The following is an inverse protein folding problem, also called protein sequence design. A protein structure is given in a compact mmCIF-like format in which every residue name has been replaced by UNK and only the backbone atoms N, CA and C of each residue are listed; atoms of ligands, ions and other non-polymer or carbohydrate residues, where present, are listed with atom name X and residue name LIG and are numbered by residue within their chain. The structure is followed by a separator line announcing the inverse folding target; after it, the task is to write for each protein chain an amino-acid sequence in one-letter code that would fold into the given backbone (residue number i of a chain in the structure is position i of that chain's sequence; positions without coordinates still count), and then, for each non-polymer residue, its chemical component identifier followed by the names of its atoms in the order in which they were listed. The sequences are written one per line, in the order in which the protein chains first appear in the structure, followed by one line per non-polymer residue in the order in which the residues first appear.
data_IF_570802891748
#
_entry.id   IF_570802891748
#
_cell.length_a   1.000
_cell.length_b   1.000
_cell.length_c   1.000
_cell.angle_alpha   90.00
_cell.angle_beta   90.00
_cell.angle_gamma   90.00
#
_symmetry.space_group_name_H-M   'P 1'
#
loop_
_entity.id
_entity.type
_entity.pdbx_description
1 polymer ?
#
# COMPACT_ATOMS: atom_id res chain seq x y z
N UNK A 1 -0.55 -26.26 39.01
CA UNK A 1 -0.04 -25.50 37.59
C UNK A 1 1.31 -26.41 36.65
N UNK A 2 0.93 -25.93 35.28
CA UNK A 2 1.77 -27.03 34.34
C UNK A 2 3.55 -25.60 34.45
N UNK A 3 4.35 -26.06 34.97
CA UNK A 3 6.03 -25.47 34.87
C UNK A 3 6.03 -25.82 33.32
N UNK A 4 7.26 -24.78 32.75
CA UNK A 4 7.99 -25.12 31.72
C UNK A 4 9.51 -24.57 31.23
N UNK A 5 10.02 -24.93 30.46
CA UNK A 5 11.61 -24.55 30.35
C UNK A 5 12.18 -24.51 31.42
N UNK A 6 12.40 -25.25 32.89
CA UNK A 6 13.12 -25.46 33.48
C UNK A 6 12.95 -24.52 35.07
N UNK A 7 11.53 -24.57 34.69
CA UNK A 7 10.39 -23.75 36.24
C UNK A 7 10.90 -24.78 36.80
N UNK A 8 11.06 -24.44 38.31
CA UNK A 8 10.92 -25.70 39.29
C UNK A 8 9.90 -25.92 39.60
N UNK A 9 9.13 -26.96 39.56
CA UNK A 9 7.65 -28.07 40.11
C UNK A 9 8.11 -28.15 41.55
N UNK A 10 6.86 -28.18 42.49
CA UNK A 10 7.16 -28.82 43.63
C UNK A 10 7.54 -27.95 45.03
N UNK A 11 8.00 -28.48 46.23
CA UNK A 11 8.46 -27.51 47.25
C UNK A 11 9.95 -28.34 47.39
N UNK A 12 10.54 -26.63 47.75
CA UNK A 12 12.14 -26.89 48.88
C UNK A 12 12.02 -26.51 49.63
N UNK A 13 12.51 -26.99 51.20
CA UNK A 13 12.70 -27.17 52.75
C UNK A 13 11.78 -27.42 53.04
N UNK A 14 10.41 -28.12 52.60
CA UNK A 14 9.17 -28.28 53.24
C UNK A 14 9.19 -30.05 54.19
N UNK A 15 10.23 -30.34 53.73
CA UNK A 15 10.30 -32.18 54.11
C UNK A 15 9.20 -32.44 53.20
N UNK A 16 8.60 -32.34 52.26
CA UNK A 16 7.20 -33.10 51.76
C UNK A 16 7.42 -33.42 50.39
N UNK A 17 7.03 -34.83 49.95
CA UNK A 17 7.80 -36.15 49.24
C UNK A 17 6.58 -35.88 47.64
N UNK A 18 7.24 -35.63 46.61
CA UNK A 18 6.24 -35.61 45.49
C UNK A 18 6.04 -36.81 44.98
N UNK A 19 4.49 -37.19 44.80
CA UNK A 19 4.13 -38.37 44.99
C UNK A 19 3.71 -38.80 43.67
N UNK A 20 3.32 -37.73 42.64
CA UNK A 20 3.39 -37.75 41.38
C UNK A 20 3.79 -36.78 40.57
N UNK A 21 4.26 -37.28 38.69
CA UNK A 21 4.85 -36.62 38.04
C UNK A 21 3.93 -36.74 36.77
N UNK A 22 3.92 -35.71 36.01
CA UNK A 22 3.33 -35.51 34.60
C UNK A 22 3.81 -34.81 33.77
N UNK A 23 4.87 -35.05 32.65
CA UNK A 23 5.82 -34.31 31.90
C UNK A 23 5.11 -35.07 30.06
N UNK A 24 5.02 -33.53 29.82
CA UNK A 24 4.51 -33.81 28.08
C UNK A 24 5.32 -32.82 27.47
N UNK A 25 5.91 -33.21 26.26
CA UNK A 25 6.40 -32.26 25.09
C UNK A 25 5.87 -31.32 24.54
N UNK A 26 5.68 -30.07 24.53
CA UNK A 26 4.78 -29.16 23.54
C UNK A 26 5.94 -28.57 22.37
N UNK A 27 5.03 -28.50 21.37
CA UNK A 27 5.62 -27.76 20.50
C UNK A 27 5.15 -26.47 20.42
N UNK A 28 5.90 -25.44 20.82
CA UNK A 28 5.59 -23.79 20.49
C UNK A 28 5.16 -23.68 19.02
N UNK A 29 3.45 -23.05 19.08
CA UNK A 29 2.85 -23.12 17.63
C UNK A 29 3.93 -21.74 17.47
N UNK A 30 4.55 -21.37 15.91
CA UNK A 30 5.17 -20.56 15.33
C UNK A 30 3.63 -20.23 14.76
N UNK A 31 3.81 -18.37 14.99
CA UNK A 31 2.62 -17.76 14.22
C UNK A 31 3.66 -16.58 14.07
N UNK A 32 3.15 -16.04 12.67
CA UNK A 32 3.33 -14.41 11.99
C UNK A 32 1.56 -13.49 11.63
N UNK A 33 2.27 -12.10 11.58
CA UNK A 33 1.66 -11.41 11.01
C UNK A 33 2.16 -10.38 9.87
N UNK A 34 1.19 -10.42 9.17
CA UNK A 34 1.65 -9.28 7.64
C UNK A 34 0.57 -8.48 7.56
N UNK A 35 1.01 -7.52 6.74
CA UNK A 35 -0.10 -6.42 6.47
C UNK A 35 0.96 -5.31 5.57
N UNK A 36 -0.03 -5.46 4.60
CA UNK A 36 0.58 -4.43 3.20
C UNK A 36 0.31 -3.04 3.65
N UNK A 37 0.63 -2.02 3.70
CA UNK A 37 0.06 -0.57 3.78
C UNK A 37 -0.05 0.27 2.74
N UNK A 38 1.00 -0.55 1.24
CA UNK A 38 0.76 0.50 0.57
C UNK A 38 1.16 -0.88 -0.62
N UNK A 39 0.64 -0.16 -2.10
CA UNK A 39 -0.51 0.31 -2.45
C UNK A 39 -2.09 -0.25 -1.38
N UNK A 40 -2.45 0.57 -1.29
CA UNK A 40 -4.18 0.65 -0.73
C UNK A 40 -4.96 -0.25 -1.77
N UNK A 41 -5.40 -1.33 -1.42
CA UNK A 41 -6.42 -2.34 -2.05
C UNK A 41 -7.04 -1.63 -3.18
N UNK A 42 -6.85 -2.10 -4.42
CA UNK A 42 -7.86 -1.80 -5.51
C UNK A 42 -7.34 -0.35 -6.13
N UNK A 43 -6.04 0.16 -5.31
CA UNK A 43 -5.77 1.63 -5.68
C UNK A 43 -5.58 1.61 -7.52
N UNK A 44 -5.70 2.33 -8.28
CA UNK A 44 -5.91 2.69 -9.69
C UNK A 44 -4.15 3.67 -9.92
N UNK A 45 -3.29 3.18 -10.73
CA UNK A 45 -1.98 3.82 -11.04
C UNK A 45 -2.51 4.23 -12.76
N UNK A 46 -1.92 5.53 -13.13
CA UNK A 46 -1.84 5.64 -14.21
C UNK A 46 -0.69 5.80 -15.07
N UNK A 47 -0.43 5.34 -16.44
CA UNK A 47 0.91 5.00 -17.34
C UNK A 47 1.49 6.38 -17.05
N UNK A 48 0.81 7.58 -17.65
CA UNK A 48 1.77 8.66 -17.58
C UNK A 48 1.58 9.57 -16.07
N UNK A 49 1.61 8.73 -14.97
CA UNK A 49 1.73 9.36 -13.28
C UNK A 49 2.61 8.34 -13.05
N UNK A 50 2.92 7.70 -13.38
CA UNK A 50 3.97 6.34 -12.67
C UNK A 50 4.51 5.62 -13.41
N UNK A 51 5.65 5.31 -13.38
CA UNK A 51 6.16 4.16 -13.89
C UNK A 51 6.44 3.09 -12.89
N UNK A 52 6.65 3.17 -11.54
CA UNK A 52 7.26 2.63 -10.69
C UNK A 52 6.08 3.04 -9.20
N UNK A 53 5.71 2.11 -8.59
CA UNK A 53 4.71 1.90 -7.26
C UNK A 53 5.77 1.51 -6.01
N UNK A 54 5.61 2.09 -5.15
CA UNK A 54 6.52 1.46 -3.69
C UNK A 54 5.25 0.58 -3.07
N UNK A 55 5.74 -1.02 -2.38
CA UNK A 55 5.13 -1.78 -1.79
C UNK A 55 5.69 -1.59 -0.77
N UNK A 56 4.73 -1.18 0.02
CA UNK A 56 5.63 -1.06 2.33
C UNK A 56 4.29 -1.83 2.68
N UNK A 57 4.87 -1.98 3.90
CA UNK A 57 4.11 -3.23 4.67
C UNK A 57 5.04 -3.40 6.60
N UNK A 58 4.07 -4.50 6.99
CA UNK A 58 5.07 -4.50 8.27
C UNK A 58 4.63 -6.29 8.22
N UNK A 59 5.71 -6.72 9.03
CA UNK A 59 5.87 -8.35 9.53
C UNK A 59 5.71 -8.29 11.16
N UNK A 60 5.36 -9.37 11.80
CA UNK A 60 5.88 -9.21 13.20
C UNK A 60 5.51 -11.31 12.98
N UNK A 61 6.08 -11.84 13.87
CA UNK A 61 6.00 -13.21 14.36
C UNK A 61 7.10 -13.91 15.90
N UNK A 62 6.20 -14.27 16.43
CA UNK A 62 6.35 -14.80 17.72
C UNK A 62 8.10 -15.84 17.59
N UNK A 63 9.02 -15.88 16.53
CA UNK A 63 10.14 -16.79 16.45
C UNK A 63 10.95 -15.48 15.09
N UNK A 64 12.44 -15.46 15.66
CA UNK A 64 13.43 -14.32 15.13
C UNK A 64 13.62 -15.10 13.43
N UNK A 65 14.54 -14.16 12.94
CA UNK A 65 14.66 -14.42 11.38
C UNK A 65 13.91 -15.10 10.55
N UNK A 66 12.69 -14.57 10.54
CA UNK A 66 11.91 -14.56 9.91
C UNK A 66 11.86 -13.67 8.09
N UNK A 67 11.96 -14.00 7.32
CA UNK A 67 11.80 -13.62 6.02
C UNK A 67 10.68 -12.94 5.35
N UNK A 68 10.04 -12.28 4.23
CA UNK A 68 8.98 -12.58 3.16
C UNK A 68 9.77 -12.45 1.84
N UNK A 69 8.58 -13.59 1.25
CA UNK A 69 8.99 -13.32 -0.49
C UNK A 69 7.31 -12.57 -1.03
N UNK A 70 7.89 -11.89 -1.89
CA UNK A 70 6.93 -10.99 -2.40
C UNK A 70 6.37 -11.46 -4.36
N UNK A 71 5.37 -11.38 -4.83
CA UNK A 71 5.03 -11.82 -5.98
C UNK A 71 4.19 -10.60 -6.50
N UNK A 72 4.39 -10.80 -7.68
CA UNK A 72 3.17 -9.56 -8.24
C UNK A 72 2.37 -10.91 -9.66
N UNK A 73 1.11 -10.91 -9.23
CA UNK A 73 0.61 -11.97 -10.33
C UNK A 73 1.34 -12.93 -10.33
N UNK A 74 1.84 -13.95 -9.31
CA UNK A 74 2.29 -15.15 -9.48
C UNK A 74 3.89 -15.46 -9.29
N UNK A 75 4.51 -14.08 -10.45
CA UNK A 75 5.78 -13.86 -10.63
C UNK A 75 6.79 -13.57 -9.35
N UNK A 76 7.72 -14.38 -8.32
CA UNK A 76 8.62 -13.56 -7.82
C UNK A 76 9.18 -12.65 -7.33
N UNK A 77 9.48 -11.36 -6.83
CA UNK A 77 10.26 -10.31 -6.74
C UNK A 77 11.70 -10.79 -6.13
N UNK A 78 12.85 -10.08 -6.68
CA UNK A 78 13.80 -10.36 -6.14
C UNK A 78 14.02 -10.24 -4.64
N UNK A 79 14.15 -11.22 -3.81
CA UNK A 79 14.18 -10.95 -2.40
C UNK A 79 15.39 -9.36 -1.77
N UNK A 80 16.46 -9.56 -2.51
CA UNK A 80 17.59 -8.42 -2.77
C UNK A 80 16.93 -7.44 -2.63
N UNK A 81 15.72 -6.95 -3.59
CA UNK A 81 15.28 -5.55 -3.67
C UNK A 81 14.59 -5.08 -2.04
N UNK A 82 14.03 -6.23 -1.48
CA UNK A 82 13.53 -5.92 -0.12
C UNK A 82 14.32 -5.55 0.34
N UNK A 83 13.81 -4.07 0.96
CA UNK A 83 14.83 -3.52 2.20
C UNK A 83 13.54 -3.43 3.61
N UNK A 84 14.29 -3.52 4.58
CA UNK A 84 13.88 -3.62 6.22
C UNK A 84 13.84 -2.49 6.80
N UNK A 85 13.40 -2.40 7.92
CA UNK A 85 13.11 -1.35 8.41
C UNK A 85 12.41 -1.42 9.80
N UNK A 86 12.96 -0.42 10.80
CA UNK A 86 12.35 -0.33 12.07
C UNK A 86 11.07 0.13 12.24
N UNK A 87 9.93 -0.52 12.81
CA UNK A 87 8.58 0.17 12.78
C UNK A 87 8.40 0.24 14.37
N UNK A 88 8.74 0.89 15.10
CA UNK A 88 8.37 0.83 16.65
C UNK A 88 6.94 1.12 17.03
N UNK A 89 6.05 1.74 16.47
CA UNK A 89 4.39 1.42 15.94
C UNK A 89 3.91 0.35 16.48
N UNK A 90 4.45 -0.35 14.96
CA UNK A 90 3.84 -1.71 14.79
C UNK A 90 4.38 -3.06 16.11
N UNK A 91 5.79 -2.65 16.86
CA UNK A 91 6.58 -3.33 18.16
C UNK A 91 5.43 -2.80 19.21
N UNK A 92 4.79 -1.86 19.80
CA UNK A 92 4.12 -1.79 20.34
C UNK A 92 2.81 -1.99 20.33
N UNK A 93 2.20 -1.77 19.36
CA UNK A 93 0.99 -2.24 19.41
C UNK A 93 0.51 -3.92 18.78
N UNK A 94 1.70 -4.32 18.60
CA UNK A 94 1.38 -5.87 18.34
C UNK A 94 2.37 -6.89 19.35
N UNK A 95 2.43 -6.98 20.17
CA UNK A 95 3.22 -7.11 21.23
C UNK A 95 2.97 -9.19 21.39
N UNK A 96 2.11 -8.98 21.25
CA UNK A 96 1.59 -10.68 21.12
C UNK A 96 2.73 -11.37 20.42
N UNK A 97 2.60 -10.72 19.40
CA UNK A 97 3.59 -11.82 18.52
C UNK A 97 5.36 -10.98 18.55
N UNK A 98 5.62 -10.93 19.77
CA UNK A 98 7.02 -10.76 19.87
C UNK A 98 7.44 -9.45 20.20
N UNK A 99 8.33 -9.26 20.95
CA UNK A 99 9.66 -7.91 21.28
C UNK A 99 10.80 -7.53 20.50
N UNK A 100 10.84 -6.48 20.21
CA UNK A 100 11.97 -5.54 19.33
C UNK A 100 13.19 -6.38 18.96
N UNK A 101 13.49 -7.84 19.78
CA UNK A 101 14.77 -8.39 19.89
C UNK A 101 14.41 -9.38 19.30
N UNK A 102 12.93 -10.11 18.74
CA UNK A 102 12.85 -10.94 17.98
C UNK A 102 12.47 -10.32 16.32
N UNK A 103 11.91 -9.30 16.20
CA UNK A 103 11.57 -8.41 15.44
C UNK A 103 11.67 -7.29 14.97
N UNK A 104 13.34 -6.65 15.21
CA UNK A 104 13.97 -5.87 14.70
C UNK A 104 13.74 -4.28 13.97
N UNK A 105 13.01 -5.48 12.74
CA UNK A 105 13.11 -4.35 11.53
C UNK A 105 11.53 -4.82 10.85
N UNK A 106 10.13 -4.59 11.99
CA UNK A 106 9.24 -5.07 11.03
C UNK A 106 8.99 -4.49 9.46
N UNK A 107 9.42 -3.23 9.49
CA UNK A 107 8.90 -2.73 8.13
C UNK A 107 9.73 -3.07 6.93
N UNK A 108 8.88 -3.44 6.01
CA UNK A 108 9.64 -3.81 4.38
C UNK A 108 8.97 -2.65 3.41
N UNK A 109 9.76 -2.59 2.58
CA UNK A 109 9.44 -1.98 1.52
C UNK A 109 10.37 -2.76 0.01
N UNK A 110 9.86 -2.35 -1.20
CA UNK A 110 10.08 -2.40 -2.35
C UNK A 110 9.67 -1.69 -3.72
N UNK A 111 10.13 -1.50 -4.95
CA UNK A 111 9.52 -0.86 -5.99
C UNK A 111 8.74 -1.90 -6.74
N UNK A 112 8.01 -1.69 -7.52
CA UNK A 112 7.58 -2.53 -8.68
C UNK A 112 7.73 -1.70 -9.88
N UNK A 113 8.24 -1.56 -11.02
CA UNK A 113 8.12 -1.39 -12.46
C UNK A 113 7.07 -1.56 -13.27
N UNK A 114 6.06 -0.60 -13.22
CA UNK A 114 5.06 -1.11 -13.39
C UNK A 114 4.63 -0.75 -14.84
N UNK A 115 5.93 0.10 -15.62
CA UNK A 115 5.83 0.35 -17.37
C UNK A 115 5.79 -0.87 -17.96
N UNK A 116 6.55 -2.01 -17.50
CA UNK A 116 6.21 -3.59 -18.31
C UNK A 116 5.18 -4.46 -17.71
N UNK A 117 3.67 -3.96 -17.45
CA UNK A 117 2.91 -4.62 -16.97
C UNK A 117 1.66 -3.82 -18.36
N UNK A 118 0.95 -5.35 -18.53
CA UNK A 118 -0.41 -4.38 -19.36
C UNK A 118 -1.20 -3.75 -18.42
N UNK A 119 -2.20 -3.19 -18.95
CA UNK A 119 -3.42 -2.61 -18.12
C UNK A 119 -4.61 -3.38 -17.71
N UNK A 120 -5.20 -2.88 -16.80
CA UNK A 120 -6.37 -4.07 -15.81
C UNK A 120 -5.53 -4.25 -14.32
N UNK A 121 -6.37 -5.40 -14.01
CA UNK A 121 -6.16 -5.59 -12.60
C UNK A 121 -4.76 -6.53 -12.11
N UNK A 122 -3.91 -5.49 -10.97
CA UNK A 122 -2.94 -7.19 -10.66
C UNK A 122 -2.68 -7.14 -9.50
N UNK A 123 -2.26 -8.63 -9.20
CA UNK A 123 -2.47 -9.20 -7.68
C UNK A 123 -0.82 -8.71 -7.02
N UNK A 124 -0.67 -8.19 -5.56
CA UNK A 124 0.39 -8.45 -5.09
C UNK A 124 0.17 -9.37 -3.96
N UNK A 125 0.95 -10.93 -3.62
CA UNK A 125 0.84 -11.31 -2.47
C UNK A 125 2.52 -11.54 -2.14
N UNK A 126 2.24 -11.56 -0.41
CA UNK A 126 3.29 -10.97 0.27
C UNK A 126 3.13 -12.44 1.16
N UNK A 127 4.03 -13.33 1.70
CA UNK A 127 4.61 -14.73 2.33
C UNK A 127 5.40 -14.41 3.46
N UNK A 128 4.89 -14.49 4.86
CA UNK A 128 6.17 -14.71 5.36
C UNK A 128 6.55 -16.03 5.83
N UNK A 129 7.86 -15.92 5.95
CA UNK A 129 8.81 -17.37 6.16
C UNK A 129 9.44 -17.37 7.42
N UNK A 130 9.42 -18.88 8.15
CA UNK A 130 10.40 -19.21 9.22
C UNK A 130 11.02 -20.33 8.51
N UNK A 131 12.12 -20.38 8.24
CA UNK A 131 13.11 -21.34 7.66
C UNK A 131 12.58 -22.00 5.99
N UNK A 132 12.12 -23.11 5.84
CA UNK A 132 11.00 -23.31 4.70
C UNK A 132 9.65 -23.22 4.94
N UNK A 133 9.01 -22.77 6.16
CA UNK A 133 7.81 -22.91 6.29
C UNK A 133 6.84 -21.66 6.36
N UNK A 134 5.69 -21.30 5.60
CA UNK A 134 5.31 -20.63 5.21
C UNK A 134 4.38 -20.27 6.68
N UNK A 135 4.90 -19.22 7.70
CA UNK A 135 3.88 -18.67 8.49
C UNK A 135 2.17 -18.20 8.10
N UNK A 136 2.12 -16.97 7.67
CA UNK A 136 0.81 -16.38 7.21
C UNK A 136 1.27 -15.64 5.57
N UNK A 137 0.19 -15.39 4.74
CA UNK A 137 0.42 -14.66 3.50
C UNK A 137 -1.04 -13.65 4.02
N UNK A 138 -0.51 -13.02 2.75
CA UNK A 138 -1.51 -11.42 2.27
C UNK A 138 -1.08 -10.82 1.35
N UNK A 139 -2.54 -10.07 0.92
CA UNK A 139 -2.75 -9.63 -0.71
C UNK A 139 -2.79 -8.73 -0.66
N UNK A 140 -3.00 -7.99 -1.45
CA UNK A 140 -3.30 -6.55 -1.91
C UNK A 140 -3.92 -6.42 -3.89
N UNK A 141 -4.28 -5.70 -3.97
CA UNK A 141 -4.47 -5.56 -5.65
C UNK A 141 -4.43 -3.78 -6.35
N UNK A 142 -4.18 -3.87 -7.32
CA UNK A 142 -4.03 -2.51 -7.97
C UNK A 142 -4.42 -2.43 -9.25
N UNK A 143 -4.98 -1.38 -10.02
CA UNK A 143 -5.51 -1.44 -11.23
C UNK A 143 -4.11 -0.14 -11.83
N UNK A 144 -4.11 -0.82 -12.95
CA UNK A 144 -2.94 0.01 -14.19
C UNK A 144 -3.71 0.31 -14.94
N UNK A 145 -3.83 1.49 -15.49
CA UNK A 145 -4.33 2.02 -16.50
C UNK A 145 -3.61 2.65 -17.63
N UNK A 146 -3.97 2.23 -18.79
CA UNK A 146 -3.08 3.01 -19.76
C UNK A 146 -4.08 3.60 -20.45
N UNK A 147 -5.81 3.36 -20.38
CA UNK A 147 -6.33 4.20 -21.45
C UNK A 147 -5.87 6.04 -21.21
N UNK A 148 -6.53 6.29 -22.57
CA UNK A 148 -6.27 7.63 -22.60
C UNK A 148 -7.67 8.70 -22.14
N UNK A 149 -7.32 9.45 -21.05
CA UNK A 149 -8.31 10.04 -20.49
C UNK A 149 -8.27 11.74 -20.31
N UNK A 150 -9.24 12.35 -20.70
CA UNK A 150 -9.25 13.94 -20.46
C UNK A 150 -9.13 14.18 -18.92
N UNK A 151 -8.49 14.84 -18.13
CA UNK A 151 -8.22 15.45 -16.92
C UNK A 151 -8.91 16.80 -17.30
N UNK A 152 -9.81 17.61 -16.14
CA UNK A 152 -9.68 19.06 -16.19
C UNK A 152 -10.29 19.61 -14.50
N UNK A 153 -9.65 20.89 -14.72
CA UNK A 153 -10.37 21.34 -13.50
C UNK A 153 -10.63 22.74 -13.67
N UNK A 154 -11.46 23.12 -12.24
CA UNK A 154 -12.25 24.77 -12.92
C UNK A 154 -12.44 25.72 -11.13
N UNK A 155 -11.73 26.73 -11.90
CA UNK A 155 -11.77 28.05 -10.90
C UNK A 155 -13.17 28.67 -10.64
N UNK A 156 -13.25 28.46 -9.24
CA UNK A 156 -14.91 28.90 -8.92
C UNK A 156 -15.15 29.78 -8.30
N UNK A 157 -15.20 30.69 -8.24
CA UNK A 157 -16.03 32.75 -7.45
C UNK A 157 -16.09 31.87 -6.17
N UNK A 158 -15.21 32.48 -5.45
CA UNK A 158 -15.50 32.53 -4.11
C UNK A 158 -14.58 30.83 -3.51
N UNK A 159 -14.43 30.17 -3.71
CA UNK A 159 -13.88 28.39 -3.54
C UNK A 159 -12.66 28.24 -4.03
N UNK A 160 -12.13 29.50 -5.06
CA UNK A 160 -10.81 28.94 -5.82
C UNK A 160 -10.82 27.42 -6.60
N UNK A 161 -9.62 26.86 -7.19
CA UNK A 161 -9.88 25.97 -7.66
C UNK A 161 -10.12 24.48 -6.96
N UNK A 162 -10.83 24.27 -7.91
CA UNK A 162 -11.22 22.64 -7.76
C UNK A 162 -10.50 21.86 -7.77
N UNK A 163 -10.80 20.46 -7.28
CA UNK A 163 -10.07 19.36 -7.70
C UNK A 163 -9.91 18.96 -9.19
N UNK A 164 -9.51 18.04 -9.77
CA UNK A 164 -8.95 17.28 -10.68
C UNK A 164 -10.41 16.72 -11.28
N UNK A 165 -10.83 16.61 -12.12
CA UNK A 165 -12.62 15.37 -12.93
C UNK A 165 -11.75 14.82 -13.74
N UNK A 166 -12.48 13.99 -14.25
CA UNK A 166 -11.85 13.35 -15.68
C UNK A 166 -13.34 12.40 -15.93
N UNK A 167 -13.26 12.62 -17.33
CA UNK A 167 -14.40 11.64 -18.07
C UNK A 167 -15.86 11.95 -18.15
N UNK A 168 -16.17 13.21 -18.00
CA UNK A 168 -17.51 13.55 -17.86
C UNK A 168 -17.61 13.55 -16.72
N UNK A 169 -17.00 13.75 -15.56
CA UNK A 169 -17.16 13.59 -14.40
C UNK A 169 -17.37 15.04 -14.01
N UNK A 170 -18.40 15.97 -13.10
CA UNK A 170 -18.52 17.19 -12.94
C UNK A 170 -17.85 18.12 -12.15
N UNK A 171 -17.28 19.22 -12.95
CA UNK A 171 -16.57 20.07 -12.27
C UNK A 171 -17.14 21.66 -12.19
N UNK A 172 -16.63 22.38 -11.31
CA UNK A 172 -17.46 23.52 -10.53
C UNK A 172 -18.55 23.24 -9.59
N UNK A 173 -19.27 23.99 -9.65
CA UNK A 173 -20.68 24.02 -8.68
C UNK A 173 -22.21 24.12 -9.25
N UNK A 174 -23.10 23.31 -8.82
CA UNK A 174 -24.48 23.19 -9.03
C UNK A 174 -25.32 24.06 -8.31
N UNK A 175 -26.32 24.83 -8.25
CA UNK A 175 -26.97 25.69 -7.49
C UNK A 175 -26.88 26.75 -6.48
N UNK A 176 -25.36 26.50 -6.07
CA UNK A 176 -24.80 28.13 -5.33
C UNK A 176 -24.80 29.34 -6.52
N UNK A 177 -25.11 29.68 -7.60
CA UNK A 177 -25.17 30.68 -7.92
C UNK A 177 -23.77 31.37 -8.09
N UNK A 178 -22.84 30.39 -8.04
CA UNK A 178 -21.50 31.08 -8.39
C UNK A 178 -20.82 30.71 -9.94
N UNK A 179 -20.24 31.51 -10.28
CA UNK A 179 -19.64 31.85 -11.84
C UNK A 179 -18.11 30.76 -11.71
N UNK A 180 -18.29 29.96 -12.74
CA UNK A 180 -16.68 29.42 -13.24
C UNK A 180 -16.06 31.15 -14.03
N UNK A 181 -14.71 30.81 -13.22
CA UNK A 181 -13.87 31.86 -13.45
C UNK A 181 -12.75 31.28 -14.29
N UNK A 182 -12.12 30.34 -14.29
CA UNK A 182 -11.82 29.46 -15.36
C UNK A 182 -11.38 28.16 -15.46
N UNK A 183 -10.78 27.59 -16.10
CA UNK A 183 -10.41 26.13 -16.30
C UNK A 183 -9.28 25.72 -16.91
N UNK A 184 -8.80 24.39 -16.75
CA UNK A 184 -7.67 23.61 -17.29
C UNK A 184 -7.64 22.15 -17.37
N UNK A 185 -7.65 22.27 -18.58
CA UNK A 185 -7.78 21.36 -19.40
C UNK A 185 -6.45 20.19 -19.54
N UNK A 186 -6.61 18.87 -19.63
CA UNK A 186 -5.15 17.95 -19.98
C UNK A 186 -5.32 16.53 -20.30
N UNK A 187 -4.46 15.85 -20.93
CA UNK A 187 -4.81 14.56 -21.51
C UNK A 187 -3.71 13.48 -20.28
N UNK A 188 -4.70 12.68 -19.54
CA UNK A 188 -3.94 11.42 -18.88
C UNK A 188 -3.51 10.64 -19.62
N UNK A 189 -2.71 9.95 -19.66
CA UNK A 189 -2.04 9.30 -20.27
C UNK A 189 -1.81 8.74 -22.08
N UNK A 190 -1.40 10.05 -22.33
CA UNK A 190 -0.78 10.63 -23.63
C UNK A 190 0.31 10.07 -24.31
N UNK A 191 -0.10 8.74 -24.61
CA UNK A 191 1.47 7.91 -25.40
C UNK A 191 1.64 8.48 -26.58
N UNK A 192 0.74 9.20 -27.05
CA UNK A 192 0.62 9.01 -28.76
C UNK A 192 0.69 11.32 -28.39
N UNK A 193 2.06 11.69 -29.09
CA UNK A 193 2.47 12.94 -29.08
C UNK A 193 1.51 13.80 -30.18
N UNK A 194 0.76 13.09 -31.05
CA UNK A 194 0.39 13.74 -31.96
C UNK A 194 -1.30 14.10 -31.42
N UNK A 195 -1.25 13.36 -30.27
CA UNK A 195 -2.81 13.65 -29.50
C UNK A 195 -3.06 15.03 -28.49
N UNK A 196 -3.55 15.71 -29.07
CA UNK A 196 -3.63 16.98 -28.13
C UNK A 196 -5.10 17.52 -27.66
N UNK A 197 -5.37 17.69 -26.08
CA UNK A 197 -6.53 18.56 -26.30
C UNK A 197 -6.30 20.18 -26.12
N UNK A 198 -7.47 20.75 -27.17
CA UNK A 198 -7.12 22.12 -27.63
C UNK A 198 -8.90 22.85 -27.10
N UNK A 199 -8.67 23.89 -26.18
CA UNK A 199 -9.81 24.68 -25.85
C UNK A 199 -9.59 26.11 -25.87
N UNK A 200 -10.75 26.40 -25.89
CA UNK A 200 -10.82 27.92 -25.25
C UNK A 200 -12.21 28.33 -24.90
N UNK A 201 -12.43 29.20 -24.14
CA UNK A 201 -12.97 29.98 -23.37
C UNK A 201 -13.46 31.15 -23.93
N UNK A 202 -15.27 31.56 -23.54
CA UNK A 202 -15.63 32.92 -24.09
C UNK A 202 -15.72 33.25 -22.50
N UNK A 203 -15.17 34.80 -22.40
CA UNK A 203 -15.47 35.66 -21.16
C UNK A 203 -16.08 36.78 -21.22
N UNK A 204 -17.15 36.85 -20.31
CA UNK A 204 -17.96 37.68 -20.22
C UNK A 204 -17.34 39.31 -20.52
N UNK A 205 -18.19 40.22 -21.60
CA UNK A 205 -16.92 41.32 -21.74
C UNK A 205 -15.67 41.66 -22.44
N UNK A 206 -15.18 40.28 -22.47
CA UNK A 206 -13.80 40.09 -23.15
C UNK A 206 -14.07 39.37 -24.50
N UNK A 207 -15.10 38.71 -24.35
CA UNK A 207 -15.09 37.81 -25.78
C UNK A 207 -14.03 36.28 -25.66
N UNK A 208 -14.45 36.07 -26.62
CA UNK A 208 -12.98 34.75 -27.01
C UNK A 208 -11.79 34.87 -26.70
N UNK A 209 -11.26 33.85 -25.26
CA UNK A 209 -9.68 33.87 -25.28
C UNK A 209 -9.28 33.31 -26.31
N UNK A 210 -7.74 33.31 -26.26
CA UNK A 210 -6.50 32.54 -26.99
C UNK A 210 -7.04 31.08 -26.76
N UNK A 211 -6.49 30.58 -27.87
CA UNK A 211 -6.61 28.71 -27.83
C UNK A 211 -5.44 28.60 -27.14
N UNK A 212 -5.86 27.42 -26.15
CA UNK A 212 -4.85 26.70 -25.12
C UNK A 212 -4.95 25.60 -25.35
N UNK A 213 -3.43 24.62 -24.84
CA UNK A 213 -3.84 23.39 -25.32
C UNK A 213 -2.57 22.33 -24.19
N UNK A 214 -3.07 21.54 -23.77
CA UNK A 214 -2.45 20.36 -22.86
C UNK A 214 -2.38 21.00 -21.57
N UNK A 215 -3.07 22.00 -20.72
CA UNK A 215 -2.45 22.25 -19.88
C UNK A 215 -2.13 24.15 -19.52
N UNK A 216 -2.18 24.27 -20.49
CA UNK A 216 -2.05 25.65 -20.50
C UNK A 216 -2.84 26.86 -19.53
N UNK A 217 -2.43 27.88 -18.94
CA UNK A 217 -2.99 28.46 -18.17
C UNK A 217 -2.98 29.83 -18.97
#
# INVERSE_FOLDING_TARGET
DWRTDGEMAGTSGKSLRLEAIQIKIIKKQRRGRLHIDTPVNGSTYYDSEASNITVSGWKMANVSNTNIKAYVDGKEIDSKTIQYYERKDVINEIIEYGTNGQNPTPGYSFNIDISKFNGGSHTIKIELYYDNTVLTTTNTTFNFDKNLHVQYMTHVQDEGWQDWKKDGEVAGTSGKSLRLEAMNIKLLNNANSDIHVKYQVHVQDEGWQNWRTDGEM
#
